data_IF_117726915194
#
_entry.id   IF_117726915194
#
_cell.length_a   1.000
_cell.length_b   1.000
_cell.length_c   1.000
_cell.angle_alpha   90.00
_cell.angle_beta   90.00
_cell.angle_gamma   90.00
#
_symmetry.space_group_name_H-M   'P 1'
#
loop_
_entity.id
_entity.type
_entity.pdbx_description
1 polymer ?
#
# COMPACT_ATOMS: atom_id res chain seq x y z
N UNK A 1 -17.64 13.16 12.92
CA UNK A 1 -18.89 12.69 11.99
C UNK A 1 -17.47 11.68 11.05
N UNK A 2 -17.70 10.88 10.35
CA UNK A 2 -17.17 10.22 9.54
C UNK A 2 -16.17 10.99 8.70
N UNK A 3 -14.84 11.36 8.59
CA UNK A 3 -14.03 11.52 7.28
C UNK A 3 -13.86 11.33 6.16
N UNK A 4 -14.36 10.37 5.63
CA UNK A 4 -13.72 9.61 4.51
C UNK A 4 -14.64 10.75 3.19
N UNK A 5 -16.18 11.47 3.67
CA UNK A 5 -16.00 12.40 2.90
C UNK A 5 -15.46 13.64 2.42
N UNK A 6 -14.91 13.83 3.63
CA UNK A 6 -13.87 15.49 3.38
C UNK A 6 -12.77 14.67 2.50
N UNK A 7 -12.02 13.48 3.06
CA UNK A 7 -10.78 13.02 1.91
C UNK A 7 -11.16 12.94 0.37
N UNK A 8 -12.51 12.20 0.36
CA UNK A 8 -12.52 12.73 -0.93
C UNK A 8 -12.70 13.75 -1.85
N UNK A 9 -13.19 14.77 -1.01
CA UNK A 9 -13.32 16.20 -1.28
C UNK A 9 -11.56 16.79 -1.52
N UNK A 10 -10.63 16.28 -0.92
CA UNK A 10 -9.43 17.11 -0.80
C UNK A 10 -8.69 16.51 -0.88
N UNK A 11 -8.53 15.53 -1.74
CA UNK A 11 -7.10 14.34 -1.84
C UNK A 11 -6.38 15.60 -3.54
N UNK A 12 -7.11 15.70 -3.91
CA UNK A 12 -6.96 16.81 -4.96
C UNK A 12 -5.48 17.92 -4.72
N UNK A 13 -5.78 18.04 -3.46
CA UNK A 13 -5.32 19.51 -3.39
C UNK A 13 -3.92 19.51 -3.10
N UNK A 14 -3.31 18.13 -2.79
CA UNK A 14 -2.01 17.32 -2.25
C UNK A 14 -1.67 16.15 -3.35
N UNK A 15 -2.17 16.46 -4.70
CA UNK A 15 -1.88 15.07 -5.55
C UNK A 15 -0.24 15.30 -6.25
N UNK A 16 0.24 16.34 -6.40
CA UNK A 16 1.69 16.64 -6.77
C UNK A 16 2.83 15.97 -5.68
N UNK A 17 2.62 16.27 -4.05
CA UNK A 17 3.42 15.98 -3.33
C UNK A 17 3.15 14.54 -2.94
N UNK A 18 1.84 13.75 -3.06
CA UNK A 18 1.77 12.00 -2.71
C UNK A 18 2.44 11.40 -4.25
N UNK A 19 2.30 11.75 -5.18
CA UNK A 19 2.72 11.31 -6.20
C UNK A 19 4.26 11.35 -6.07
N UNK A 20 5.45 12.51 -6.06
CA UNK A 20 6.50 12.50 -5.72
C UNK A 20 6.89 11.98 -5.19
N UNK A 21 6.04 11.71 -3.22
CA UNK A 21 6.50 10.78 -2.82
C UNK A 21 6.69 9.50 -2.75
N UNK A 22 5.71 9.06 -3.54
CA UNK A 22 5.42 7.73 -4.30
C UNK A 22 6.62 7.39 -4.93
N UNK A 23 6.62 7.92 -5.95
CA UNK A 23 7.81 7.88 -7.13
C UNK A 23 9.15 7.90 -6.81
N UNK A 24 9.78 8.89 -5.88
CA UNK A 24 10.99 8.86 -4.68
C UNK A 24 10.60 7.10 -4.27
N UNK A 25 10.05 6.76 -3.44
CA UNK A 25 9.98 5.20 -2.90
C UNK A 25 10.34 4.08 -4.21
N UNK A 26 9.37 4.45 -5.26
CA UNK A 26 9.49 3.42 -6.45
C UNK A 26 10.75 3.42 -6.99
N UNK A 27 11.33 4.36 -7.01
CA UNK A 27 13.14 4.57 -7.55
C UNK A 27 14.03 3.89 -6.69
N UNK A 28 13.90 4.18 -5.26
CA UNK A 28 14.51 3.58 -4.46
C UNK A 28 14.92 2.18 -4.37
N UNK A 29 13.18 1.50 -4.77
CA UNK A 29 13.24 -0.45 -4.57
C UNK A 29 13.77 -0.70 -6.17
N UNK A 30 13.63 0.13 -7.32
CA UNK A 30 13.77 -0.37 -8.47
C UNK A 30 15.16 -0.19 -8.41
N UNK A 31 15.92 0.64 -8.00
CA UNK A 31 17.67 0.67 -7.71
C UNK A 31 18.13 -0.11 -7.29
N UNK A 32 17.41 -1.00 -5.89
CA UNK A 32 17.96 -2.03 -5.17
C UNK A 32 17.60 -3.11 -6.36
N UNK A 33 16.43 -3.76 -6.45
CA UNK A 33 16.45 -4.31 -7.20
C UNK A 33 17.63 -4.55 -8.76
N UNK A 34 18.05 -3.59 -9.33
CA UNK A 34 19.13 -3.25 -10.81
C UNK A 34 20.49 -3.92 -9.19
N UNK A 35 20.50 -3.42 -7.93
CA UNK A 35 21.93 -3.98 -8.11
C UNK A 35 21.83 -5.53 -7.87
N UNK A 36 20.70 -5.74 -6.94
CA UNK A 36 20.46 -7.23 -7.07
C UNK A 36 20.63 -8.03 -8.22
N UNK A 37 19.95 -8.05 -8.75
CA UNK A 37 19.90 -8.87 -10.53
C UNK A 37 21.04 -8.42 -10.62
N UNK A 38 22.21 -7.41 -10.64
CA UNK A 38 23.48 -7.26 -11.22
C UNK A 38 24.86 -8.11 -10.95
N UNK A 39 23.82 -8.80 -9.25
CA UNK A 39 24.51 -9.47 -8.35
C UNK A 39 24.20 -11.30 -8.63
N UNK A 40 23.49 -10.98 -9.25
CA UNK A 40 22.81 -12.77 -9.30
C UNK A 40 22.10 -12.87 -8.24
N UNK A 41 21.65 -11.99 -7.49
CA UNK A 41 20.69 -12.41 -6.39
C UNK A 41 19.48 -12.60 -6.21
N UNK A 42 18.72 -12.10 -7.52
CA UNK A 42 16.86 -11.56 -7.48
C UNK A 42 16.99 -12.02 -9.47
N UNK A 43 15.91 -12.92 -9.36
CA UNK A 43 15.45 -12.44 -10.73
C UNK A 43 15.13 -11.17 -11.34
N UNK A 44 14.45 -11.27 -12.92
CA UNK A 44 13.74 -10.33 -13.46
C UNK A 44 12.57 -10.02 -12.37
N UNK A 45 11.67 -8.68 -12.07
CA UNK A 45 10.54 -8.83 -11.61
C UNK A 45 9.48 -8.92 -12.44
N UNK A 46 8.82 -9.94 -12.00
CA UNK A 46 7.10 -10.37 -11.92
C UNK A 46 6.15 -9.94 -11.25
N UNK A 47 6.48 -9.32 -10.21
CA UNK A 47 5.29 -8.78 -9.54
C UNK A 47 5.66 -7.94 -8.48
N UNK A 48 4.78 -7.06 -8.39
CA UNK A 48 5.53 -5.91 -7.38
C UNK A 48 4.06 -5.88 -6.36
N UNK A 49 3.93 -6.00 -5.19
CA UNK A 49 3.25 -5.93 -4.27
C UNK A 49 3.18 -4.82 -3.22
N UNK A 50 2.27 -4.29 -3.10
CA UNK A 50 2.17 -3.11 -2.47
C UNK A 50 0.98 -3.62 -0.95
N UNK A 51 1.21 -3.63 0.12
CA UNK A 51 0.73 -4.39 0.99
C UNK A 51 0.80 -3.46 2.67
N UNK A 52 -0.64 -3.72 2.77
CA UNK A 52 -0.26 -2.95 4.41
C UNK A 52 0.19 -3.84 5.46
N UNK A 53 0.28 -3.54 6.49
CA UNK A 53 1.00 -4.46 7.76
C UNK A 53 -0.33 -4.77 8.71
N UNK A 54 -0.59 -5.74 9.46
CA UNK A 54 -1.58 -5.83 10.21
C UNK A 54 -0.52 -4.90 11.49
N UNK A 55 0.56 -4.92 11.77
CA UNK A 55 1.87 -4.74 12.95
C UNK A 55 1.54 -2.63 12.49
N UNK A 56 1.44 -2.73 11.13
CA UNK A 56 1.47 -0.83 10.86
C UNK A 56 0.08 -0.70 11.52
N UNK A 57 -1.14 -1.32 11.22
CA UNK A 57 -2.60 -0.54 11.67
C UNK A 57 -2.75 -1.00 13.17
N UNK A 58 -2.13 -1.77 13.54
CA UNK A 58 -1.91 -1.98 15.28
C UNK A 58 -1.21 -1.01 15.91
N UNK A 59 0.28 -0.55 15.52
CA UNK A 59 0.79 0.88 16.26
C UNK A 59 0.67 2.06 15.36
N UNK A 60 -0.76 2.07 14.81
CA UNK A 60 -0.92 3.29 14.01
C UNK A 60 0.09 4.24 13.23
N UNK A 61 0.39 3.15 12.49
CA UNK A 61 1.64 3.80 11.71
C UNK A 61 1.55 4.05 9.95
N UNK A 62 0.56 3.13 9.29
CA UNK A 62 -0.57 2.86 8.11
C UNK A 62 0.57 2.69 7.39
N UNK A 63 2.15 2.92 7.40
CA UNK A 63 3.00 1.94 6.47
C UNK A 63 2.72 1.45 5.22
N UNK A 64 2.76 1.24 4.33
CA UNK A 64 2.52 0.41 3.42
C UNK A 64 4.25 0.25 3.20
N UNK A 65 4.22 -1.68 2.37
CA UNK A 65 5.01 -1.84 2.40
C UNK A 65 5.19 -2.53 1.00
N UNK A 66 6.41 -1.93 0.32
CA UNK A 66 6.31 -2.38 -1.32
C UNK A 66 7.26 -3.34 -1.26
N UNK A 67 6.84 -4.35 -1.93
CA UNK A 67 8.06 -5.69 -1.84
C UNK A 67 8.28 -5.55 -3.78
N UNK A 68 9.31 -5.95 -4.26
CA UNK A 68 9.58 -7.09 -6.05
C UNK A 68 10.03 -7.68 -5.57
N UNK A 69 9.03 -8.23 -6.07
CA UNK A 69 9.28 -10.11 -6.33
C UNK A 69 9.49 -10.90 -8.02
N UNK A 70 10.09 -11.75 -7.66
CA UNK A 70 10.16 -11.94 -9.06
C UNK A 70 9.50 -13.33 -9.31
N UNK A 71 9.68 -14.27 -10.22
CA UNK A 71 8.36 -15.75 -10.19
C UNK A 71 8.47 -16.28 -9.52
N UNK A 72 9.64 -16.52 -8.58
CA UNK A 72 8.93 -17.37 -7.19
C UNK A 72 8.22 -16.34 -5.98
N UNK A 73 8.15 -15.31 -6.25
CA UNK A 73 6.84 -14.56 -5.77
C UNK A 73 7.15 -14.35 -3.65
N UNK A 74 6.47 -15.57 -3.21
CA UNK A 74 7.24 -15.73 -1.68
C UNK A 74 8.11 -16.37 -1.52
N UNK A 75 8.11 -17.62 -2.27
CA UNK A 75 9.36 -18.08 -2.31
C UNK A 75 10.85 -17.45 -2.49
N UNK A 76 10.44 -16.20 -2.77
CA UNK A 76 11.51 -15.39 -3.51
C UNK A 76 12.30 -14.91 -1.96
N UNK A 77 13.47 -15.60 -1.80
CA UNK A 77 14.52 -15.32 -0.38
C UNK A 77 15.34 -14.22 -0.62
N UNK A 78 15.09 -13.35 -1.64
CA UNK A 78 15.65 -11.87 -1.61
C UNK A 78 15.04 -10.71 -1.85
N UNK A 79 15.02 -10.57 -0.25
CA UNK A 79 14.13 -9.33 0.60
C UNK A 79 14.45 -7.54 -0.41
N UNK A 80 13.26 -7.48 -1.54
CA UNK A 80 14.00 -6.36 -2.21
C UNK A 80 12.09 -5.34 -2.38
N UNK A 81 12.48 -4.70 -0.57
CA UNK A 81 11.37 -3.51 -0.45
C UNK A 81 11.29 -2.59 -0.28
N UNK A 82 10.48 -1.61 0.12
CA UNK A 82 10.67 -0.29 0.78
C UNK A 82 9.43 -0.28 0.99
N UNK A 83 9.53 0.92 2.28
CA UNK A 83 8.26 1.48 2.94
C UNK A 83 7.42 2.75 1.93
N UNK A 84 6.56 2.90 2.68
CA UNK A 84 5.99 4.32 2.35
C UNK A 84 4.28 4.95 2.90
N UNK A 85 4.36 5.68 3.45
CA UNK A 85 3.12 6.05 4.30
C UNK A 85 2.08 6.99 3.26
N UNK A 86 1.30 6.33 2.97
CA UNK A 86 -0.35 7.40 2.66
C UNK A 86 -0.59 8.48 3.60
N UNK A 87 0.21 9.10 4.27
CA UNK A 87 0.23 10.49 4.84
C UNK A 87 -1.70 11.52 4.39
N UNK A 88 -1.60 11.75 3.44
CA UNK A 88 -2.96 11.57 2.92
C UNK A 88 -4.30 10.95 3.56
N UNK A 89 -4.31 9.91 3.95
CA UNK A 89 -5.17 8.96 3.99
C UNK A 89 -5.08 8.54 5.50
N UNK A 90 -3.58 8.86 5.75
CA UNK A 90 -3.62 8.39 6.82
C UNK A 90 -4.24 9.22 8.31
N UNK A 91 -3.95 10.57 7.63
CA UNK A 91 -4.63 11.08 8.88
C UNK A 91 -6.30 11.73 9.01
N UNK A 92 -6.88 11.22 7.76
CA UNK A 92 -8.66 10.88 8.45
C UNK A 92 -8.41 9.57 8.62
N UNK A 93 -7.75 8.79 8.48
CA UNK A 93 -8.37 7.57 9.11
C UNK A 93 -7.83 7.68 10.59
N UNK A 94 -7.03 8.15 11.10
CA UNK A 94 -6.62 8.59 12.63
C UNK A 94 -7.67 8.87 13.14
N UNK A 95 -8.55 10.15 12.66
CA UNK A 95 -9.49 10.71 13.13
C UNK A 95 -10.54 9.92 13.23
N UNK A 96 -11.21 9.12 12.18
CA UNK A 96 -12.44 8.19 12.57
C UNK A 96 -11.93 7.60 13.38
N UNK A 97 -10.51 6.53 13.38
CA UNK A 97 -10.95 5.30 14.08
C UNK A 97 -10.60 6.21 15.65
N UNK A 98 -10.25 7.16 16.25
CA UNK A 98 -10.10 8.03 17.35
C UNK A 98 -11.68 8.53 17.60
N UNK A 99 -12.67 8.89 16.48
CA UNK A 99 -13.68 9.16 17.18
C UNK A 99 -14.60 7.81 17.25
N UNK A 100 -14.55 6.89 16.34
CA UNK A 100 -15.46 6.20 16.56
C UNK A 100 -14.92 5.16 18.28
N UNK A 101 -13.54 4.78 18.65
CA UNK A 101 -13.54 4.43 19.54
C UNK A 101 -14.05 5.20 20.90
N UNK A 102 -13.95 6.56 20.60
CA UNK A 102 -14.63 7.05 21.60
C UNK A 102 -16.54 7.27 22.01
N UNK A 103 -16.72 7.16 20.45
CA UNK A 103 -18.25 6.97 20.58
C UNK A 103 -18.92 5.67 20.64
N UNK A 104 -18.03 4.72 20.74
CA UNK A 104 -18.27 2.81 21.06
C UNK A 104 -18.31 2.85 22.76
N UNK A 105 -16.97 3.49 23.27
CA UNK A 105 -16.47 3.53 24.42
C UNK A 105 -17.89 4.26 25.42
N UNK A 106 -18.49 5.12 24.65
CA UNK A 106 -19.54 5.80 25.50
C UNK A 106 -21.16 5.67 25.22
N UNK A 107 -21.24 4.54 24.19
CA UNK A 107 -22.64 3.50 23.52
C UNK A 107 -22.54 2.22 24.16
N UNK A 108 -21.84 2.01 24.63
CA UNK A 108 -21.78 0.10 24.68
C UNK A 108 -20.67 -0.08 26.34
N UNK A 109 -21.66 0.01 27.47
CA UNK A 109 -21.34 -0.25 28.51
C UNK A 109 -20.31 -1.68 28.60
N UNK A 110 -19.01 -1.50 29.38
CA UNK A 110 -18.22 -2.71 29.40
C UNK A 110 -17.88 -3.20 28.18
N UNK A 111 -18.21 -2.72 27.06
CA UNK A 111 -16.67 -3.09 25.65
C UNK A 111 -15.54 -3.47 25.68
N UNK A 112 -15.31 -4.00 25.73
CA UNK A 112 -13.36 -4.80 25.41
C UNK A 112 -12.73 -4.15 24.47
N UNK A 113 -11.54 -4.00 24.43
CA UNK A 113 -10.98 -3.45 23.42
C UNK A 113 -10.49 -4.43 22.26
N UNK A 114 -10.75 -5.41 22.34
CA UNK A 114 -10.86 -6.54 21.04
C UNK A 114 -11.66 -6.48 20.47
N UNK A 115 -12.97 -5.98 20.66
CA UNK A 115 -14.08 -6.03 20.51
C UNK A 115 -14.12 -4.34 19.60
N UNK A 116 -13.35 -3.58 20.00
CA UNK A 116 -13.50 -2.01 19.34
C UNK A 116 -12.42 -2.22 18.27
N UNK A 117 -11.45 -3.31 18.51
CA UNK A 117 -10.66 -3.73 17.34
C UNK A 117 -11.37 -4.21 16.21
N UNK A 118 -12.26 -5.15 16.73
CA UNK A 118 -12.84 -6.15 15.13
C UNK A 118 -13.21 -4.70 14.73
N UNK A 119 -14.34 -3.65 15.10
CA UNK A 119 -14.82 -3.16 14.33
C UNK A 119 -13.95 -2.47 13.79
N UNK A 120 -12.61 -1.62 14.18
CA UNK A 120 -11.37 -1.16 13.40
C UNK A 120 -11.21 -1.73 12.15
N UNK A 121 -11.01 -2.78 12.23
CA UNK A 121 -10.45 -3.79 11.14
C UNK A 121 -11.09 -3.78 9.88
N UNK A 122 -12.71 -3.72 10.62
CA UNK A 122 -14.04 -4.06 9.21
C UNK A 122 -13.87 -2.94 9.19
N UNK A 123 -14.09 -1.59 9.38
CA UNK A 123 -14.00 -0.50 8.88
C UNK A 123 -12.79 0.03 8.20
N UNK A 124 -11.69 -0.26 8.43
CA UNK A 124 -10.49 0.24 7.37
C UNK A 124 -10.51 -0.50 6.56
N UNK A 125 -11.31 -1.86 6.14
CA UNK A 125 -11.78 -1.73 4.81
C UNK A 125 -12.13 -0.71 3.29
N UNK A 126 -13.28 0.49 4.39
CA UNK A 126 -13.39 0.95 3.22
C UNK A 126 -12.05 1.90 3.05
N UNK A 127 -11.50 2.72 3.89
CA UNK A 127 -9.81 2.85 3.71
C UNK A 127 -9.14 1.95 2.31
N UNK A 128 -8.80 0.87 3.02
CA UNK A 128 -8.24 -0.38 1.63
C UNK A 128 -8.77 0.01 0.51
N UNK A 129 -10.55 0.20 0.06
CA UNK A 129 -10.89 0.24 -1.12
C UNK A 129 -10.58 1.71 -1.44
N UNK A 130 -10.81 2.80 -1.45
CA UNK A 130 -9.72 3.52 -1.32
C UNK A 130 -8.81 3.79 -2.22
N UNK A 131 -7.69 2.96 -1.34
CA UNK A 131 -6.23 2.70 -2.01
C UNK A 131 -6.40 2.23 -3.07
N UNK A 132 -6.98 0.78 -3.13
CA UNK A 132 -7.26 0.35 -4.38
C UNK A 132 -7.70 1.37 -5.54
N UNK A 133 -8.38 1.71 -5.41
CA UNK A 133 -9.34 3.05 -6.47
C UNK A 133 -8.10 4.09 -6.83
N UNK A 134 -7.12 4.65 -5.67
CA UNK A 134 -6.22 5.58 -5.66
C UNK A 134 -5.11 4.56 -7.07
N UNK A 135 -4.22 3.98 -6.10
CA UNK A 135 -3.23 2.96 -7.11
C UNK A 135 -3.92 2.79 -8.25
N UNK A 136 -5.27 2.13 -8.67
CA UNK A 136 -5.50 2.10 -10.10
C UNK A 136 -5.37 3.64 -11.45
N UNK A 137 -5.63 4.49 -10.09
CA UNK A 137 -5.48 5.80 -11.54
C UNK A 137 -3.72 6.34 -11.58
N UNK A 138 -3.12 5.87 -10.67
CA UNK A 138 -2.06 6.77 -10.16
C UNK A 138 -0.87 6.18 -10.76
N UNK A 139 -0.92 4.71 -10.33
CA UNK A 139 0.74 3.60 -10.57
C UNK A 139 0.84 3.82 -12.12
N UNK A 140 0.07 3.78 -13.03
CA UNK A 140 0.35 3.64 -14.69
C UNK A 140 1.44 5.46 -14.86
N UNK A 141 0.73 6.12 -14.35
CA UNK A 141 1.58 7.46 -14.29
C UNK A 141 2.85 7.64 -13.43
N UNK A 142 2.77 6.86 -12.49
CA UNK A 142 4.05 7.04 -11.82
C UNK A 142 4.90 6.15 -12.39
N UNK A 143 4.88 5.00 -12.90
CA UNK A 143 5.72 4.18 -13.40
C UNK A 143 5.95 4.26 -15.12
N UNK A 144 5.31 5.12 -15.58
CA UNK A 144 5.82 5.62 -16.58
C UNK A 144 7.24 7.04 -16.18
N UNK A 145 6.70 7.65 -15.59
CA UNK A 145 8.06 8.70 -14.82
C UNK A 145 8.99 8.04 -14.68
N UNK A 146 9.08 6.53 -13.86
CA UNK A 146 10.10 6.01 -13.45
C UNK A 146 10.20 4.38 -14.13
N UNK A 147 9.94 4.67 -15.56
CA UNK A 147 9.93 3.33 -16.82
C UNK A 147 11.42 3.54 -17.04
N UNK A 148 12.60 4.19 -17.11
CA UNK A 148 14.20 3.69 -17.27
C UNK A 148 13.90 2.29 -16.45
N UNK A 149 14.00 3.03 -15.15
CA UNK A 149 14.93 2.18 -13.83
C UNK A 149 13.73 0.80 -14.04
N UNK A 150 12.59 1.79 -14.57
CA UNK A 150 11.27 -0.04 -14.28
C UNK A 150 11.67 -1.05 -15.16
N UNK A 151 11.93 -0.63 -16.13
CA UNK A 151 11.91 -1.45 -17.74
C UNK A 151 13.43 -2.00 -17.83
N UNK A 152 14.28 -1.97 -17.11
CA UNK A 152 15.67 -2.77 -16.96
C UNK A 152 15.53 -3.53 -15.92
N UNK A 153 14.39 -3.60 -14.78
CA UNK A 153 14.56 -4.32 -13.79
C UNK A 153 13.45 -5.17 -13.87
N UNK A 154 12.36 -5.08 -14.73
CA UNK A 154 10.98 -6.05 -14.84
C UNK A 154 10.81 -6.35 -15.78
N UNK A 155 9.89 -8.10 -15.80
CA UNK A 155 9.36 -8.64 -17.21
C UNK A 155 8.40 -7.82 -17.99
N UNK A 156 8.07 -7.80 -18.85
CA UNK A 156 7.20 -7.17 -19.73
C UNK A 156 5.50 -6.90 -19.31
N UNK A 157 5.25 -7.92 -18.73
CA UNK A 157 3.92 -8.65 -18.44
C UNK A 157 3.86 -8.41 -16.79
N UNK A 158 4.70 -7.59 -15.89
CA UNK A 158 5.00 -7.22 -14.33
C UNK A 158 3.56 -6.98 -13.96
N UNK A 159 3.12 -7.10 -13.00
CA UNK A 159 1.87 -7.43 -12.54
C UNK A 159 1.81 -6.12 -11.13
N UNK A 160 1.24 -5.56 -10.55
CA UNK A 160 1.04 -4.98 -9.37
C UNK A 160 0.20 -5.20 -8.58
N UNK A 161 0.12 -5.49 -7.29
CA UNK A 161 -1.06 -6.10 -6.36
C UNK A 161 -1.18 -4.89 -4.76
N UNK A 162 -2.80 -4.94 -4.49
CA UNK A 162 -2.65 -4.24 -3.53
C UNK A 162 -3.17 -5.15 -2.28
N UNK A 163 -3.07 -4.89 -1.72
CA UNK A 163 -3.67 -6.02 0.12
C UNK A 163 -2.93 -6.12 1.01
N UNK A 164 -3.16 -7.55 1.28
CA UNK A 164 -2.54 -7.48 3.18
C UNK A 164 -1.44 -8.23 2.70
N UNK A 165 -0.42 -7.90 3.36
CA UNK A 165 1.10 -8.86 3.50
C UNK A 165 0.92 -10.40 3.68
N UNK A 166 1.45 -10.67 2.75
CA UNK A 166 1.12 -12.75 2.62
C UNK A 166 -0.21 -12.91 3.06
N UNK A 167 -1.01 -11.84 2.73
CA UNK A 167 -2.64 -12.42 2.45
C UNK A 167 -2.89 -11.99 0.87
N UNK A 168 -4.30 -11.97 0.82
CA UNK A 168 -4.97 -11.85 -0.39
C UNK A 168 -4.91 -10.22 -0.68
N UNK A 169 -4.58 -10.41 -2.19
CA UNK A 169 -4.43 -9.06 -2.71
C UNK A 169 -5.69 -8.73 -4.20
N UNK A 170 -5.61 -7.94 -4.69
CA UNK A 170 -6.73 -6.82 -5.66
C UNK A 170 -4.97 -6.41 -6.47
N UNK A 171 -5.43 -6.99 -8.09
CA UNK A 171 -4.45 -6.40 -8.95
C UNK A 171 -4.73 -5.05 -9.60
N UNK A 172 -4.20 -4.35 -8.74
CA UNK A 172 -4.15 -2.49 -9.23
C UNK A 172 -3.59 -2.10 -10.63
N UNK A 173 -2.86 -3.23 -11.10
CA UNK A 173 -2.10 -3.20 -12.56
C UNK A 173 -1.89 -4.02 -13.02
N UNK A 174 -1.71 -4.39 -14.49
CA UNK A 174 -1.83 -5.52 -15.27
C UNK A 174 -2.45 -6.76 -15.10
N UNK A 175 -2.12 -7.73 -15.60
CA UNK A 175 -3.45 -9.01 -15.25
C UNK A 175 -1.74 -10.12 -14.05
N UNK A 176 -2.51 -10.85 -13.78
CA UNK A 176 -2.03 -12.01 -12.84
C UNK A 176 -2.06 -13.07 -14.24
N UNK A 177 -1.50 -13.81 -14.29
CA UNK A 177 -1.22 -14.67 -14.98
C UNK A 177 -1.14 -16.01 -14.30
N UNK A 178 -2.54 -16.56 -14.20
CA UNK A 178 -3.10 -18.16 -13.29
C UNK A 178 -1.92 -19.26 -13.62
#
# INVERSE_FOLDING_TARGET
MGQLPELMKNYKDGETEILTGLEEKLQVVFQKAQQMQKADRKGKICTMGISYLQSSVLTENYELRIDLYDKEFYLDSAECCTYWKPAFIARYLLKDVEYFKNVIRFKVPQIKAYEIQQFIDGYLLNYMYLLVQFFQQILPQVLDKTKTLFQEVAEENMSVTFGEYMGKGIVVVGEREE
#
